data_IF_003994057049
#
_entry.id   IF_003994057049
#
_cell.length_a   1.000
_cell.length_b   1.000
_cell.length_c   1.000
_cell.angle_alpha   90.00
_cell.angle_beta   90.00
_cell.angle_gamma   90.00
#
_symmetry.space_group_name_H-M   'P 1'
#
loop_
_entity.id
_entity.type
_entity.pdbx_description
1 polymer ?
#
# COMPACT_ATOMS: atom_id res chain seq x y z
N UNK A 1 2.25 -5.50 -24.05
CA UNK A 1 1.38 -5.48 -22.91
C UNK A 1 0.88 -4.21 -22.45
N UNK A 2 -0.29 -3.92 -22.60
CA UNK A 2 -0.79 -2.64 -21.57
C UNK A 2 -0.70 -2.20 -20.29
N UNK A 3 -0.53 -1.32 -19.36
CA UNK A 3 -0.61 -0.83 -18.06
C UNK A 3 -1.78 -1.81 -18.00
N UNK A 4 -1.29 -2.12 -16.26
CA UNK A 4 -2.93 -2.51 -16.13
C UNK A 4 -3.89 -1.77 -15.62
N UNK A 5 -5.06 -1.68 -15.14
CA UNK A 5 -6.00 -0.84 -15.07
C UNK A 5 -6.01 -0.84 -13.45
N UNK A 6 -5.67 0.69 -12.66
CA UNK A 6 -5.87 0.69 -11.58
C UNK A 6 -6.93 1.37 -10.98
N UNK A 7 -8.03 0.83 -9.83
CA UNK A 7 -9.21 1.46 -9.30
C UNK A 7 -8.83 1.44 -7.85
N UNK A 8 -9.34 2.30 -7.33
CA UNK A 8 -9.62 2.39 -5.93
C UNK A 8 -10.86 1.60 -5.67
N UNK A 9 -11.21 1.10 -4.67
CA UNK A 9 -12.48 0.66 -4.37
C UNK A 9 -12.92 0.85 -2.33
N UNK A 10 -13.77 1.13 -2.43
CA UNK A 10 -14.28 1.67 -0.69
C UNK A 10 -15.51 1.66 -0.66
N UNK A 11 -16.01 1.41 0.83
CA UNK A 11 -16.92 1.70 1.26
C UNK A 11 -17.08 2.91 2.00
N UNK A 12 -18.18 3.54 2.36
CA UNK A 12 -18.01 4.89 2.77
C UNK A 12 -18.20 4.61 4.79
N UNK A 13 -18.00 5.92 4.82
CA UNK A 13 -18.41 6.47 6.49
C UNK A 13 -19.28 5.63 7.12
N UNK A 14 -19.49 5.41 7.75
CA UNK A 14 -20.78 4.58 8.54
C UNK A 14 -21.58 3.68 7.61
N UNK A 15 -20.75 2.95 6.83
CA UNK A 15 -21.29 1.73 6.21
C UNK A 15 -20.42 0.69 5.96
N UNK A 16 -21.05 -0.23 6.46
CA UNK A 16 -20.01 -1.76 7.05
C UNK A 16 -20.60 -2.49 5.66
N UNK A 17 -21.14 -2.54 4.96
CA UNK A 17 -21.56 -3.80 3.98
C UNK A 17 -20.83 -3.56 2.95
N UNK A 18 -19.27 -4.52 2.95
CA UNK A 18 -18.41 -4.71 2.31
C UNK A 18 -18.20 -5.85 1.54
N UNK A 19 -19.34 -6.74 1.75
CA UNK A 19 -19.55 -8.42 1.26
C UNK A 19 -19.88 -8.35 -0.88
N UNK A 20 -20.46 -6.73 -0.89
CA UNK A 20 -20.45 -6.66 -2.41
C UNK A 20 -19.15 -6.50 -2.97
N UNK A 21 -18.56 -5.63 -2.44
CA UNK A 21 -17.75 -4.46 -3.07
C UNK A 21 -16.60 -5.73 -2.87
N UNK A 22 -16.36 -6.66 -2.36
CA UNK A 22 -15.51 -7.78 -2.56
C UNK A 22 -15.32 -9.19 -3.18
N UNK A 23 -16.89 -9.53 -3.51
CA UNK A 23 -17.30 -10.24 -4.63
C UNK A 23 -17.22 -9.34 -5.67
N UNK A 24 -17.02 -8.31 -6.10
CA UNK A 24 -16.90 -7.04 -7.24
C UNK A 24 -15.01 -7.32 -7.70
N UNK A 25 -14.72 -6.95 -6.70
CA UNK A 25 -12.82 -6.65 -6.55
C UNK A 25 -12.61 -8.02 -6.99
N UNK A 26 -13.05 -9.78 -6.37
CA UNK A 26 -12.23 -10.90 -6.90
C UNK A 26 -12.35 -11.02 -8.44
N UNK A 27 -13.84 -10.24 -8.55
CA UNK A 27 -14.04 -10.47 -10.29
C UNK A 27 -13.09 -9.47 -11.28
N UNK A 28 -12.96 -8.58 -10.84
CA UNK A 28 -12.32 -7.35 -11.84
C UNK A 28 -10.56 -7.98 -11.51
N UNK A 29 -10.09 -8.88 -10.58
CA UNK A 29 -8.88 -8.86 -9.97
C UNK A 29 -8.68 -10.38 -11.21
N UNK A 30 -9.75 -10.64 -11.18
CA UNK A 30 -9.71 -12.44 -12.79
C UNK A 30 -9.24 -11.79 -13.71
N UNK A 31 -10.02 -10.22 -14.01
CA UNK A 31 -10.07 -9.52 -15.75
C UNK A 31 -8.50 -8.57 -15.65
N UNK A 32 -7.59 -9.17 -14.46
CA UNK A 32 -6.19 -8.33 -15.19
C UNK A 32 -6.74 -6.42 -14.31
N UNK A 33 -7.52 -6.19 -13.74
CA UNK A 33 -7.63 -5.08 -13.46
C UNK A 33 -6.96 -5.25 -11.59
N UNK A 34 -6.02 -4.09 -11.50
CA UNK A 34 -5.47 -3.82 -10.37
C UNK A 34 -6.17 -2.80 -9.06
N UNK A 35 -6.65 -3.43 -7.69
CA UNK A 35 -7.70 -3.11 -7.09
C UNK A 35 -7.39 -2.71 -6.21
N UNK A 36 -7.19 -1.78 -5.85
CA UNK A 36 -6.98 -0.74 -4.28
C UNK A 36 -7.60 -0.74 -3.64
N UNK A 37 -8.13 -1.68 -2.15
CA UNK A 37 -9.06 -2.16 -1.68
C UNK A 37 -8.91 -1.08 -0.22
N UNK A 38 -9.74 0.21 -0.05
CA UNK A 38 -9.55 0.63 1.39
C UNK A 38 -10.30 0.06 2.45
N UNK A 39 -11.16 -0.89 2.36
CA UNK A 39 -11.97 -1.48 3.64
C UNK A 39 -13.08 -0.50 3.23
N UNK A 40 -14.01 -0.54 4.63
CA UNK A 40 -15.24 0.58 5.07
C UNK A 40 -15.06 1.21 5.61
N UNK A 41 -15.68 2.01 6.02
CA UNK A 41 -16.18 2.86 7.02
C UNK A 41 -15.03 4.23 6.69
N UNK A 42 -14.44 4.42 5.79
CA UNK A 42 -13.81 5.91 4.80
C UNK A 42 -14.52 7.01 4.33
N UNK A 43 -13.38 8.31 5.03
CA UNK A 43 -14.37 9.45 4.72
C UNK A 43 -14.02 9.80 3.22
N UNK A 44 -14.53 10.83 3.01
CA UNK A 44 -14.32 11.32 1.51
C UNK A 44 -12.50 11.94 1.67
N UNK A 45 -12.28 12.63 2.81
CA UNK A 45 -10.30 12.84 2.27
C UNK A 45 -9.63 11.89 2.16
N UNK A 46 -10.13 10.66 2.63
CA UNK A 46 -9.51 9.20 2.82
C UNK A 46 -9.56 8.78 1.19
N UNK A 47 -10.26 8.78 0.66
CA UNK A 47 -10.90 8.15 -0.35
C UNK A 47 -10.16 8.95 -1.62
N UNK A 48 -10.05 10.18 -1.82
CA UNK A 48 -9.76 10.94 -2.31
C UNK A 48 -7.92 10.91 -1.93
N UNK A 49 -7.63 11.27 -0.83
CA UNK A 49 -6.05 11.65 -0.77
C UNK A 49 -5.23 10.02 -1.43
N UNK A 50 -5.89 9.20 -1.32
CA UNK A 50 -5.46 7.34 -1.49
C UNK A 50 -5.82 7.23 -3.42
N UNK A 51 -7.21 7.69 -3.75
CA UNK A 51 -6.80 7.70 -5.24
C UNK A 51 -5.81 8.50 -5.96
N UNK A 52 -5.55 9.89 -5.63
CA UNK A 52 -4.24 10.22 -6.16
C UNK A 52 -3.28 10.00 -5.78
N UNK A 53 -2.34 9.81 -4.50
CA UNK A 53 -1.39 9.36 -4.61
C UNK A 53 -1.56 7.49 -5.08
N UNK A 54 -2.30 6.92 -5.03
CA UNK A 54 -2.35 5.47 -6.24
C UNK A 54 -2.48 5.51 -7.54
N UNK A 55 -2.71 7.06 -8.02
CA UNK A 55 -2.67 7.25 -9.57
C UNK A 55 -3.71 6.68 -10.13
N UNK A 56 -4.80 6.00 -9.48
CA UNK A 56 -5.88 4.97 -10.40
C UNK A 56 -6.41 5.82 -11.15
N UNK A 57 -7.09 5.19 -12.15
CA UNK A 57 -8.59 5.78 -13.22
C UNK A 57 -9.33 5.80 -12.80
N UNK A 58 -10.16 5.17 -11.31
CA UNK A 58 -11.35 5.52 -11.24
C UNK A 58 -11.75 4.99 -10.04
N UNK A 59 -12.49 5.19 -9.19
CA UNK A 59 -12.93 5.19 -7.43
C UNK A 59 -14.28 4.48 -7.71
N UNK A 60 -14.01 3.29 -7.06
CA UNK A 60 -15.58 2.53 -7.48
C UNK A 60 -15.87 2.35 -5.78
N UNK A 61 -17.49 3.39 -5.44
CA UNK A 61 -17.98 3.21 -4.34
C UNK A 61 -19.26 2.52 -3.81
N UNK A 62 -18.75 1.52 -2.91
CA UNK A 62 -19.97 0.24 -2.75
C UNK A 62 -20.70 0.92 -1.21
N UNK A 63 -22.25 1.29 -1.21
CA UNK A 63 -23.43 2.10 -0.71
C UNK A 63 -24.40 1.49 -0.30
N UNK A 64 -24.42 1.32 1.07
CA UNK A 64 -25.93 0.54 1.24
C UNK A 64 -27.08 1.16 2.14
N UNK A 65 -25.90 2.30 3.05
CA UNK A 65 -26.71 3.07 3.82
C UNK A 65 -27.29 4.08 4.20
N UNK A 66 -27.41 4.68 2.38
CA UNK A 66 -27.83 6.17 2.36
C UNK A 66 -27.15 7.13 2.45
N UNK A 67 -27.42 8.33 1.79
CA UNK A 67 -26.89 9.53 1.68
C UNK A 67 -25.37 9.52 0.38
N UNK A 68 -25.98 8.57 -0.52
CA UNK A 68 -25.26 8.86 -1.70
C UNK A 68 -24.33 9.53 -2.55
N UNK A 69 -25.84 10.36 -2.37
CA UNK A 69 -25.96 11.19 -3.72
C UNK A 69 -24.92 12.59 -3.26
N UNK A 70 -25.37 12.94 -2.14
CA UNK A 70 -24.12 13.55 -1.39
C UNK A 70 -22.51 12.95 -0.87
N UNK A 71 -22.56 11.68 -1.01
CA UNK A 71 -21.37 11.36 -0.69
C UNK A 71 -20.09 11.68 -1.87
N UNK A 72 -20.96 10.89 -3.06
CA UNK A 72 -20.37 10.54 -4.10
C UNK A 72 -20.45 12.33 -5.18
N UNK A 73 -21.22 13.28 -4.55
CA UNK A 73 -20.80 14.54 -5.06
C UNK A 73 -19.73 14.89 -4.37
N UNK A 74 -19.75 14.87 -3.18
CA UNK A 74 -17.86 15.53 -2.32
C UNK A 74 -16.90 15.20 -2.86
N UNK A 75 -16.76 13.16 -3.16
CA UNK A 75 -15.62 12.85 -3.60
C UNK A 75 -15.64 13.27 -5.13
N UNK A 76 -16.43 13.99 -5.49
CA UNK A 76 -16.47 14.21 -7.15
C UNK A 76 -15.92 15.94 -6.91
N UNK A 77 -16.24 16.59 -6.09
CA UNK A 77 -15.99 17.69 -5.65
C UNK A 77 -14.45 18.34 -5.30
N UNK A 78 -14.52 17.08 -4.11
CA UNK A 78 -12.84 17.33 -4.06
C UNK A 78 -11.73 16.68 -4.51
N UNK A 79 -12.25 15.47 -5.66
CA UNK A 79 -11.16 15.60 -6.68
C UNK A 79 -11.39 16.86 -7.95
N UNK A 80 -12.28 17.22 -8.16
CA UNK A 80 -11.88 18.84 -8.70
C UNK A 80 -11.05 19.83 -7.88
N UNK A 81 -11.32 19.69 -6.44
CA UNK A 81 -11.01 21.01 -5.78
C UNK A 81 -8.57 20.52 -5.77
N UNK A 82 -8.88 19.51 -5.62
CA UNK A 82 -7.63 18.93 -5.99
C UNK A 82 -6.80 18.68 -7.20
N UNK A 83 -7.70 19.11 -8.22
CA UNK A 83 -7.13 18.69 -9.47
C UNK A 83 -6.74 17.76 -10.01
N UNK A 84 -7.55 16.65 -9.52
CA UNK A 84 -7.35 15.31 -10.04
C UNK A 84 -8.82 15.17 -11.17
N UNK A 85 -9.07 15.51 -11.58
CA UNK A 85 -10.24 15.55 -12.45
C UNK A 85 -10.31 14.46 -13.46
N UNK A 86 -9.18 13.61 -13.81
CA UNK A 86 -8.83 12.63 -14.10
C UNK A 86 -9.61 11.65 -13.97
N UNK A 87 -9.70 11.51 -12.66
CA UNK A 87 -10.07 10.50 -11.84
C UNK A 87 -11.72 10.27 -12.05
N UNK A 88 -12.36 9.07 -12.68
CA UNK A 88 -13.82 9.08 -12.64
C UNK A 88 -14.06 8.46 -11.44
N UNK A 89 -15.30 8.14 -10.94
CA UNK A 89 -16.06 7.77 -9.69
C UNK A 89 -16.95 6.73 -10.11
N UNK A 90 -17.56 5.87 -10.11
CA UNK A 90 -18.35 4.87 -10.29
C UNK A 90 -18.74 4.46 -8.88
N UNK A 91 -20.12 3.18 -9.02
CA UNK A 91 -20.50 2.55 -7.65
C UNK A 91 -21.61 2.29 -7.80
N UNK A 92 -21.90 1.54 -6.43
CA UNK A 92 -23.50 1.14 -6.64
C UNK A 92 -24.10 0.49 -5.18
N UNK A 93 -25.06 0.50 -4.74
CA UNK A 93 -26.20 0.33 -3.68
C UNK A 93 -26.77 -0.65 -3.65
N UNK A 94 -26.97 -1.76 -4.34
CA UNK A 94 -27.97 -2.43 -5.03
C UNK A 94 -29.59 -1.85 -4.82
N UNK A 95 -30.52 -2.12 -3.87
CA UNK A 95 -31.78 -1.36 -4.21
C UNK A 95 -31.76 -0.22 -3.27
N UNK A 96 -30.56 0.38 -2.51
CA UNK A 96 -30.52 1.76 -1.77
C UNK A 96 -30.52 2.61 -2.51
N UNK A 97 -30.13 2.56 -4.18
CA UNK A 97 -29.30 3.94 -4.97
C UNK A 97 -30.72 3.78 -5.95
N UNK A 98 -31.62 4.80 -6.02
CA UNK A 98 -33.22 4.86 -6.81
C UNK A 98 -32.58 4.74 -8.68
N UNK A 99 -33.33 5.25 -9.39
CA UNK A 99 -33.33 5.58 -10.60
C UNK A 99 -32.73 6.99 -10.59
N UNK A 100 -33.52 7.89 -10.09
CA UNK A 100 -33.99 8.94 -9.91
C UNK A 100 -32.15 9.42 -8.87
N UNK A 101 -32.17 9.03 -7.90
CA UNK A 101 -30.76 9.12 -7.14
C UNK A 101 -29.37 9.05 -8.64
N UNK A 102 -29.62 8.14 -9.19
CA UNK A 102 -28.38 8.03 -10.16
C UNK A 102 -28.28 9.04 -11.10
N UNK A 103 -29.37 9.47 -11.72
CA UNK A 103 -29.39 10.61 -12.32
C UNK A 103 -28.91 12.17 -11.72
N UNK A 104 -29.65 12.12 -10.35
CA UNK A 104 -28.81 13.22 -9.53
C UNK A 104 -27.65 13.22 -9.60
N UNK A 105 -26.78 12.12 -9.28
CA UNK A 105 -25.23 11.66 -9.68
C UNK A 105 -24.50 12.15 -10.76
N UNK A 106 -25.51 11.77 -11.64
CA UNK A 106 -24.79 11.85 -13.07
C UNK A 106 -24.58 13.04 -13.30
N UNK A 107 -25.57 14.02 -12.85
CA UNK A 107 -25.86 15.43 -13.06
C UNK A 107 -24.48 16.08 -12.22
N UNK A 108 -24.10 15.63 -11.07
CA UNK A 108 -22.66 15.92 -10.28
C UNK A 108 -21.58 15.19 -10.83
N UNK A 109 -21.33 14.64 -12.17
CA UNK A 109 -20.55 13.59 -12.74
C UNK A 109 -19.79 12.69 -12.56
N UNK A 110 -20.53 11.43 -11.91
CA UNK A 110 -20.59 10.30 -11.34
C UNK A 110 -20.83 9.95 -12.88
N UNK A 111 -19.43 8.64 -12.86
CA UNK A 111 -19.31 8.15 -14.32
C UNK A 111 -20.38 7.30 -14.48
N UNK A 112 -20.77 6.59 -13.50
CA UNK A 112 -21.58 4.80 -13.78
C UNK A 112 -22.09 4.62 -12.25
N UNK A 113 -23.95 4.20 -12.16
CA UNK A 113 -24.10 3.60 -11.38
C UNK A 113 -24.91 2.07 -11.64
N UNK A 114 -24.49 0.88 -10.58
CA UNK A 114 -24.80 -0.32 -11.39
C UNK A 114 -26.01 -0.77 -10.61
N UNK A 115 -26.82 -1.39 -10.90
CA UNK A 115 -28.11 -1.29 -10.01
C UNK A 115 -27.80 -2.84 -9.81
N UNK A 116 -28.69 -3.56 -8.80
CA UNK A 116 -29.23 -4.66 -8.27
C UNK A 116 -29.59 -5.56 -9.78
N UNK A 117 -28.66 -6.99 -9.97
CA UNK A 117 -29.12 -7.14 -11.19
C UNK A 117 -28.04 -6.94 -12.44
N UNK A 118 -27.62 -6.32 -12.36
CA UNK A 118 -26.05 -6.48 -13.30
C UNK A 118 -25.35 -7.25 -12.90
N UNK A 119 -24.94 -7.98 -14.12
CA UNK A 119 -23.75 -9.15 -14.07
C UNK A 119 -22.45 -8.53 -13.50
N UNK A 120 -21.49 -9.34 -13.33
CA UNK A 120 -20.05 -9.18 -12.57
C UNK A 120 -19.38 -8.84 -14.26
N UNK A 121 -19.42 -9.34 -14.91
CA UNK A 121 -19.05 -9.31 -15.84
C UNK A 121 -18.69 -8.33 -16.74
N UNK A 122 -20.50 -7.56 -16.90
CA UNK A 122 -20.87 -6.36 -17.61
C UNK A 122 -19.80 -5.26 -16.42
N UNK A 123 -20.12 -5.52 -15.47
CA UNK A 123 -19.03 -4.52 -14.52
C UNK A 123 -17.94 -4.43 -15.15
N UNK A 124 -17.13 -5.18 -15.09
CA UNK A 124 -15.59 -5.61 -15.29
C UNK A 124 -15.51 -5.27 -17.00
N UNK A 125 -16.32 -5.38 -17.81
CA UNK A 125 -15.94 -4.83 -19.39
C UNK A 125 -16.21 -3.37 -19.59
N UNK A 126 -17.07 -2.79 -18.88
CA UNK A 126 -17.92 -1.33 -18.29
C UNK A 126 -16.09 -0.94 -18.15
N UNK A 127 -15.32 -1.39 -17.00
CA UNK A 127 -14.20 -0.56 -16.04
C UNK A 127 -13.15 -0.86 -17.57
N UNK A 128 -12.96 -1.81 -18.03
CA UNK A 128 -12.21 -2.13 -19.20
C UNK A 128 -12.19 -1.09 -20.29
N UNK A 129 -13.50 -0.86 -20.71
CA UNK A 129 -13.43 -0.03 -22.19
C UNK A 129 -13.41 1.31 -22.00
N UNK A 130 -14.02 1.92 -20.26
CA UNK A 130 -13.96 2.97 -19.89
C UNK A 130 -12.84 3.87 -19.74
N UNK A 131 -12.52 2.44 -18.93
CA UNK A 131 -10.85 3.05 -17.87
C UNK A 131 -9.61 2.42 -18.68
N UNK A 132 -10.02 1.77 -19.26
CA UNK A 132 -8.32 1.30 -20.24
C UNK A 132 -8.07 2.06 -21.33
N UNK A 133 -8.88 3.24 -21.77
CA UNK A 133 -8.08 4.20 -22.29
C UNK A 133 -7.06 5.07 -22.24
N UNK A 134 -6.67 5.76 -22.89
CA UNK A 134 -5.51 6.48 -22.56
C UNK A 134 -5.96 7.96 -21.90
N UNK A 135 -5.84 8.36 -21.05
CA UNK A 135 -6.07 9.60 -20.44
C UNK A 135 -5.39 10.44 -20.28
N UNK A 136 -5.83 11.81 -20.72
CA UNK A 136 -4.74 13.29 -20.33
C UNK A 136 -4.67 13.76 -18.67
N UNK A 137 -3.89 13.62 -18.52
CA UNK A 137 -3.71 14.07 -17.15
C UNK A 137 -3.50 15.65 -17.16
N UNK A 138 -4.38 16.25 -16.28
CA UNK A 138 -4.54 17.34 -16.39
C UNK A 138 -4.03 18.52 -16.05
N UNK A 139 -3.40 19.26 -16.44
CA UNK A 139 -2.03 20.21 -16.10
C UNK A 139 -2.40 20.62 -14.18
N UNK A 140 -1.51 19.68 -13.72
CA UNK A 140 -1.94 19.94 -11.95
C UNK A 140 -0.77 20.46 -11.36
N UNK A 141 -0.52 20.96 -10.01
CA UNK A 141 0.44 21.81 -9.26
C UNK A 141 0.36 20.68 -8.18
N UNK A 142 -0.47 20.46 -7.44
CA UNK A 142 0.11 19.26 -6.77
C UNK A 142 1.46 18.37 -6.76
N UNK A 143 2.21 18.64 -5.73
CA UNK A 143 3.06 17.83 -5.95
C UNK A 143 3.06 16.37 -5.72
N UNK A 144 2.16 15.86 -4.93
CA UNK A 144 1.83 14.56 -4.48
C UNK A 144 0.85 14.24 -6.10
N UNK A 145 0.33 14.56 -7.00
CA UNK A 145 -0.19 14.41 -7.96
C UNK A 145 1.06 13.83 -9.05
N UNK A 146 2.08 14.87 -9.42
CA UNK A 146 3.26 14.63 -10.31
C UNK A 146 3.98 13.52 -9.41
N UNK A 147 3.81 13.43 -8.02
CA UNK A 147 5.08 12.18 -7.63
C UNK A 147 4.42 10.93 -8.36
N UNK A 148 2.96 10.78 -7.98
CA UNK A 148 2.19 9.45 -8.14
C UNK A 148 2.62 9.28 -9.74
N UNK A 149 1.96 10.23 -10.41
CA UNK A 149 2.58 9.87 -12.02
C UNK A 149 3.60 9.61 -12.32
N UNK A 150 4.94 9.93 -11.69
CA UNK A 150 6.70 9.56 -11.91
C UNK A 150 5.97 7.72 -11.61
N UNK A 151 5.77 7.66 -10.69
CA UNK A 151 6.00 6.40 -9.85
C UNK A 151 5.10 6.06 -11.04
N UNK A 152 4.11 5.63 -11.50
CA UNK A 152 3.12 5.33 -12.60
C UNK A 152 4.11 5.20 -14.04
N UNK A 153 4.83 6.17 -14.04
CA UNK A 153 5.58 6.18 -15.48
C UNK A 153 7.00 5.14 -15.32
N UNK A 154 7.59 4.73 -14.17
CA UNK A 154 8.53 4.30 -13.45
C UNK A 154 7.88 2.92 -13.49
N UNK A 155 6.58 2.17 -13.31
CA UNK A 155 6.33 1.18 -13.66
C UNK A 155 5.64 1.14 -14.60
N UNK A 156 5.54 1.61 -15.28
CA UNK A 156 5.04 1.13 -16.78
C UNK A 156 6.26 1.36 -17.92
N UNK A 157 7.10 1.72 -17.47
CA UNK A 157 8.52 1.93 -18.39
C UNK A 157 8.83 0.93 -18.06
N UNK A 158 9.39 0.42 -16.99
CA UNK A 158 10.27 -1.38 -16.67
C UNK A 158 9.23 -1.95 -17.11
N UNK A 159 8.09 -2.38 -17.39
CA UNK A 159 6.94 -3.10 -17.91
C UNK A 159 7.24 -3.12 -19.49
N UNK A 160 7.73 -2.22 -20.22
CA UNK A 160 7.71 -1.90 -21.42
C UNK A 160 9.44 -2.84 -22.31
N UNK A 161 10.60 -2.03 -21.22
CA UNK A 161 11.78 -2.44 -21.75
C UNK A 161 12.10 -4.17 -21.65
N UNK A 162 11.08 -5.02 -20.67
CA UNK A 162 10.85 -6.22 -20.67
C UNK A 162 12.59 -6.94 -20.60
N UNK A 163 13.67 -6.28 -19.83
CA UNK A 163 14.78 -6.21 -19.66
C UNK A 163 15.22 -4.97 -18.35
N UNK A 164 16.03 -5.53 -17.76
CA UNK A 164 17.27 -4.48 -17.11
C UNK A 164 17.00 -2.82 -17.87
N UNK A 165 16.97 -2.07 -18.13
CA UNK A 165 17.21 -0.72 -18.77
C UNK A 165 18.79 -1.00 -17.74
N UNK A 166 19.52 -0.43 -18.76
CA UNK A 166 20.79 0.27 -17.99
C UNK A 166 20.50 1.08 -16.98
N UNK A 167 20.65 0.83 -15.95
CA UNK A 167 20.06 1.48 -14.84
C UNK A 167 20.48 2.82 -14.82
N UNK A 168 19.83 3.73 -15.16
CA UNK A 168 20.15 5.14 -15.20
C UNK A 168 20.70 5.37 -13.92
N UNK A 169 21.95 5.35 -13.71
CA UNK A 169 22.92 5.90 -12.75
C UNK A 169 22.42 7.67 -12.00
N UNK A 170 20.90 7.40 -11.71
CA UNK A 170 20.71 8.81 -11.48
C UNK A 170 21.59 8.85 -10.38
N UNK A 171 23.07 9.81 -10.45
CA UNK A 171 23.70 10.56 -9.12
C UNK A 171 23.05 10.31 -7.99
N UNK A 172 23.03 9.01 -7.48
CA UNK A 172 22.63 8.43 -5.60
C UNK A 172 23.04 10.27 -5.00
N UNK A 173 23.85 10.47 -5.14
CA UNK A 173 24.79 11.39 -4.12
C UNK A 173 23.72 12.54 -3.51
N UNK A 174 22.74 13.12 -3.66
CA UNK A 174 21.60 13.42 -3.37
C UNK A 174 20.25 13.20 -2.82
N UNK A 175 20.86 12.11 -1.83
CA UNK A 175 19.37 11.85 -1.07
C UNK A 175 19.05 13.00 -0.03
N UNK A 176 18.28 12.94 0.46
CA UNK A 176 17.37 13.83 1.50
C UNK A 176 16.56 13.12 2.83
N UNK A 177 15.72 11.73 1.87
CA UNK A 177 15.45 10.83 2.74
C UNK A 177 16.26 10.01 3.16
N UNK A 178 16.05 9.19 4.86
CA UNK A 178 16.39 8.22 5.23
C UNK A 178 15.37 7.05 4.71
N UNK A 179 15.41 5.73 4.15
CA UNK A 179 15.06 5.05 3.53
C UNK A 179 15.70 3.38 4.21
N UNK A 180 14.07 3.12 5.03
CA UNK A 180 14.06 1.98 6.03
C UNK A 180 13.01 1.08 5.16
N UNK A 181 13.72 -0.40 5.07
CA UNK A 181 12.87 -1.84 4.61
C UNK A 181 12.33 -2.52 5.95
N UNK A 182 11.35 -2.88 6.12
CA UNK A 182 10.39 -3.93 6.56
C UNK A 182 10.34 -5.14 5.67
N UNK A 183 10.96 -5.88 6.36
CA UNK A 183 10.53 -7.58 5.75
C UNK A 183 10.08 -8.58 6.53
N UNK A 184 9.60 -10.05 6.43
CA UNK A 184 9.33 -10.58 7.50
C UNK A 184 8.45 -11.60 6.56
N UNK A 185 7.67 -12.71 7.47
CA UNK A 185 6.77 -13.93 6.95
C UNK A 185 5.69 -13.31 6.96
N UNK A 186 4.75 -13.87 5.94
CA UNK A 186 3.31 -13.52 6.79
C UNK A 186 2.08 -13.80 7.58
N UNK A 187 1.47 -12.56 8.30
CA UNK A 187 0.70 -12.34 8.74
C UNK A 187 2.44 -12.52 10.13
N UNK A 188 3.50 -11.61 10.36
CA UNK A 188 4.22 -11.03 11.33
C UNK A 188 3.52 -9.78 12.00
N UNK A 189 3.00 -9.16 11.07
CA UNK A 189 2.20 -7.75 11.51
C UNK A 189 2.94 -7.08 10.81
N UNK A 190 4.05 -7.11 9.79
CA UNK A 190 4.51 -5.62 9.11
C UNK A 190 3.87 -4.48 8.73
N UNK A 191 2.67 -4.18 8.22
CA UNK A 191 1.47 -3.38 8.22
C UNK A 191 1.06 -2.38 9.84
N UNK A 192 0.49 -3.22 10.38
CA UNK A 192 0.02 -2.96 11.57
C UNK A 192 1.61 -2.42 12.41
N UNK A 193 2.44 -3.13 12.20
CA UNK A 193 3.83 -2.22 13.01
C UNK A 193 4.38 -0.79 12.42
N UNK A 194 4.36 -0.53 10.93
CA UNK A 194 4.51 0.17 10.23
C UNK A 194 3.67 1.15 10.32
N UNK A 195 2.40 1.36 10.71
CA UNK A 195 1.28 2.25 10.62
C UNK A 195 1.84 2.83 11.80
N UNK A 196 2.04 1.89 13.16
CA UNK A 196 2.31 2.78 14.48
C UNK A 196 3.69 3.40 14.39
N UNK A 197 4.07 2.91 13.63
CA UNK A 197 5.81 3.81 13.14
C UNK A 197 5.58 4.92 12.89
N UNK A 198 4.53 4.96 11.74
CA UNK A 198 4.12 6.40 11.35
C UNK A 198 3.17 7.28 12.62
N UNK A 199 2.56 6.44 13.58
CA UNK A 199 1.46 7.36 14.05
C UNK A 199 2.76 8.07 15.37
N UNK A 200 3.75 7.87 15.45
CA UNK A 200 4.67 8.09 16.15
C UNK A 200 5.70 8.88 15.92
N UNK A 201 6.10 9.01 13.96
CA UNK A 201 6.31 9.80 13.37
C UNK A 201 5.59 11.03 13.47
N UNK A 202 4.43 10.97 13.06
CA UNK A 202 3.09 12.42 13.09
C UNK A 202 3.01 12.49 14.39
N UNK A 203 3.34 11.97 15.46
CA UNK A 203 3.39 12.54 17.04
C UNK A 203 5.00 13.78 17.18
N UNK A 204 5.80 13.00 16.77
CA UNK A 204 7.22 13.50 17.45
C UNK A 204 7.40 14.53 16.31
N UNK A 205 7.06 15.28 15.63
CA UNK A 205 7.62 15.68 13.95
C UNK A 205 6.10 16.34 13.50
N UNK A 206 5.97 17.33 13.97
CA UNK A 206 4.79 18.11 13.14
C UNK A 206 4.99 18.67 12.18
N UNK A 207 5.92 18.74 11.45
CA UNK A 207 6.15 19.40 9.97
C UNK A 207 6.63 18.71 8.92
N UNK A 208 7.20 17.60 9.68
CA UNK A 208 7.94 16.18 8.60
C UNK A 208 6.74 15.05 8.07
N UNK A 209 6.98 14.86 6.59
CA UNK A 209 6.47 13.95 5.89
C UNK A 209 7.35 12.56 5.72
N UNK A 210 6.30 11.44 5.87
CA UNK A 210 6.45 10.31 5.40
C UNK A 210 6.27 9.68 4.18
N UNK A 211 7.05 8.94 3.57
CA UNK A 211 6.77 7.83 2.30
C UNK A 211 6.23 6.41 2.41
N UNK A 212 5.60 5.73 2.08
CA UNK A 212 5.56 4.45 2.62
C UNK A 212 5.28 3.60 1.22
N UNK A 213 6.23 3.10 0.59
CA UNK A 213 5.60 1.33 -0.66
C UNK A 213 5.45 0.59 -0.08
N UNK A 214 4.51 -0.16 -0.29
CA UNK A 214 3.97 -1.24 0.21
C UNK A 214 4.31 -2.33 -1.01
N UNK A 215 4.37 -3.36 -0.86
CA UNK A 215 3.90 -4.39 -2.08
C UNK A 215 3.58 -5.81 -1.27
N UNK A 216 2.30 -5.70 -2.35
CA UNK A 216 0.93 -7.31 -2.02
C UNK A 216 1.18 -8.04 -3.35
N UNK A 217 1.11 -9.52 -2.93
CA UNK A 217 1.53 -10.44 -4.26
C UNK A 217 0.59 -10.20 -5.23
N UNK A 218 0.83 -10.55 -6.27
CA UNK A 218 -0.01 -11.09 -7.19
C UNK A 218 0.41 -12.10 -8.42
N UNK A 219 -0.28 -12.35 -9.22
CA UNK A 219 0.20 -13.10 -10.16
C UNK A 219 0.29 -12.85 -11.42
N UNK A 220 1.37 -13.74 -12.37
CA UNK A 220 1.77 -12.97 -13.65
C UNK A 220 0.10 -13.26 -14.37
N UNK A 221 -0.09 -11.94 -15.00
CA UNK A 221 -1.39 -12.40 -16.45
C UNK A 221 -2.82 -12.38 -15.63
N UNK A 222 -2.89 -12.04 -14.22
CA UNK A 222 -4.27 -11.73 -13.16
C UNK A 222 -3.65 -9.87 -12.75
N UNK A 223 -4.85 -9.61 -12.19
CA UNK A 223 -4.70 -8.59 -11.42
C UNK A 223 -4.11 -8.95 -10.09
N UNK A 224 -4.68 -7.76 -9.45
CA UNK A 224 -3.96 -7.48 -7.52
C UNK A 224 -5.05 -7.11 -7.04
N UNK A 225 -5.33 -7.81 -5.46
CA UNK A 225 -5.66 -7.45 -4.84
C UNK A 225 -4.81 -6.55 -3.48
N UNK A 226 -4.10 -5.23 -3.30
CA UNK A 226 -3.70 -4.10 -3.31
C UNK A 226 -4.38 -3.64 -1.95
N UNK A 227 -3.93 -4.80 -0.41
CA UNK A 227 -5.23 -4.57 0.17
C UNK A 227 -4.63 -3.88 2.09
N UNK A 228 -3.26 -3.78 1.71
CA UNK A 228 -1.91 -3.21 2.45
C UNK A 228 -2.38 -1.93 3.76
N UNK A 229 -3.26 -1.58 2.23
CA UNK A 229 -3.79 0.39 2.57
C UNK A 229 -5.09 0.37 3.38
N UNK A 230 -5.50 -0.90 3.52
CA UNK A 230 -7.09 -1.37 4.10
C UNK A 230 -6.51 -1.30 6.13
N UNK A 231 -5.37 -2.09 6.11
CA UNK A 231 -5.24 -2.57 7.36
C UNK A 231 -4.34 -0.86 7.70
N UNK A 232 -3.59 0.24 7.42
CA UNK A 232 -3.27 0.98 7.93
C UNK A 232 -4.17 1.82 8.55
N UNK A 233 -4.00 2.68 9.54
CA UNK A 233 -4.90 3.87 9.75
C UNK A 233 -4.59 5.25 9.81
N UNK A 234 -2.99 5.56 10.12
CA UNK A 234 -2.31 6.69 10.10
C UNK A 234 -1.82 7.12 9.27
N UNK A 235 -1.69 5.81 8.15
CA UNK A 235 -1.48 6.45 6.58
C UNK A 235 -2.15 7.27 5.69
N UNK A 236 -3.67 7.49 6.86
CA UNK A 236 -4.50 8.54 6.10
C UNK A 236 -4.04 9.82 6.90
N UNK A 237 -3.19 9.91 7.09
CA UNK A 237 -2.99 11.19 7.45
C UNK A 237 -2.03 12.14 5.83
N UNK A 238 -2.46 13.56 5.74
CA UNK A 238 -1.69 14.30 4.61
C UNK A 238 -0.19 14.49 4.62
N UNK A 239 -0.09 14.04 5.62
CA UNK A 239 1.81 13.91 6.41
C UNK A 239 2.37 12.54 5.33
N UNK A 240 1.56 11.98 5.04
CA UNK A 240 1.81 10.40 4.85
C UNK A 240 1.28 10.69 3.31
N UNK A 241 2.56 10.02 2.54
CA UNK A 241 2.61 9.38 0.95
C UNK A 241 2.27 7.72 0.75
N UNK A 242 1.88 7.44 0.71
CA UNK A 242 1.34 6.00 0.43
C UNK A 242 1.09 5.42 -1.04
N UNK A 243 1.71 4.16 -1.69
CA UNK A 243 1.69 4.03 -2.64
C UNK A 243 1.70 1.94 -2.84
N UNK A 244 1.11 1.86 -3.02
CA UNK A 244 0.31 -0.14 -3.78
C UNK A 244 1.18 -0.72 -4.31
N UNK A 245 2.30 -1.24 -4.70
CA UNK A 245 2.84 -2.04 -5.66
C UNK A 245 2.38 -3.31 -5.40
N UNK A 246 2.20 -4.20 -7.18
CA UNK A 246 2.08 -5.40 -7.20
C UNK A 246 3.72 -6.24 -7.17
N UNK A 247 3.34 -7.28 -6.82
CA UNK A 247 5.21 -8.15 -7.52
C UNK A 247 4.83 -8.91 -8.53
N UNK A 248 3.95 -9.26 -9.24
CA UNK A 248 3.57 -9.58 -10.63
C UNK A 248 4.53 -10.94 -10.63
N UNK A 249 4.54 -11.99 -9.75
CA UNK A 249 4.67 -12.83 -9.70
C UNK A 249 6.16 -12.83 -9.65
N UNK A 250 7.10 -11.68 -9.08
CA UNK A 250 8.91 -11.95 -8.95
C UNK A 250 8.97 -12.56 -7.62
N UNK A 251 9.88 -13.68 -7.54
CA UNK A 251 10.63 -13.90 -6.56
C UNK A 251 10.88 -13.49 -5.74
N UNK A 252 11.35 -13.07 -4.15
CA UNK A 252 11.94 -12.39 -3.74
C UNK A 252 11.10 -10.99 -3.11
N UNK A 253 9.89 -10.87 -3.61
CA UNK A 253 8.87 -10.28 -2.43
C UNK A 253 9.00 -8.44 -3.00
N UNK A 254 9.50 -8.10 -3.86
CA UNK A 254 9.38 -6.86 -4.10
C UNK A 254 8.80 -6.97 -5.80
N UNK A 255 8.44 -5.23 -6.35
CA UNK A 255 8.27 -5.06 -7.38
C UNK A 255 9.74 -5.33 -8.52
N UNK A 256 9.40 -5.06 -9.98
CA UNK A 256 11.24 -4.69 -10.88
C UNK A 256 11.13 -3.92 -10.54
N UNK A 257 10.39 -2.75 -10.57
CA UNK A 257 9.90 -0.86 -10.43
C UNK A 257 10.50 -0.44 -9.08
N UNK A 258 10.35 -1.12 -7.93
CA UNK A 258 10.91 -1.28 -6.75
C UNK A 258 12.27 0.16 -6.37
N UNK A 259 13.38 -0.08 -6.88
CA UNK A 259 14.86 0.60 -7.19
C UNK A 259 13.79 2.03 -7.95
N UNK A 260 14.11 2.28 -8.78
CA UNK A 260 13.67 3.26 -9.47
C UNK A 260 12.78 3.89 -8.95
N UNK A 261 11.46 3.35 -7.95
CA UNK A 261 10.65 4.38 -7.41
C UNK A 261 11.52 4.82 -5.59
N UNK A 262 12.20 4.03 -5.24
CA UNK A 262 13.12 4.37 -3.88
C UNK A 262 13.53 5.26 -4.76
N UNK A 263 14.46 5.18 -5.61
CA UNK A 263 15.75 6.35 -6.08
C UNK A 263 14.95 7.88 -6.28
N UNK A 264 13.48 7.72 -6.45
CA UNK A 264 12.26 8.57 -6.71
C UNK A 264 12.24 9.42 -5.04
N UNK A 265 11.98 8.60 -4.34
CA UNK A 265 11.50 8.77 -3.25
C UNK A 265 12.06 9.13 -1.66
N UNK A 266 13.46 8.57 -2.35
CA UNK A 266 14.70 9.11 -1.76
C UNK A 266 15.04 10.41 -1.91
N UNK A 267 14.36 11.48 -2.78
CA UNK A 267 15.22 13.11 -3.19
C UNK A 267 13.88 13.60 -3.35
N UNK A 268 12.94 13.31 -2.91
CA UNK A 268 11.49 13.83 -2.69
C UNK A 268 11.75 14.38 -1.18
N UNK A 269 10.72 15.42 -0.89
CA UNK A 269 10.74 15.59 0.09
C UNK A 269 9.82 15.10 1.38
N UNK A 270 10.57 13.98 1.53
CA UNK A 270 10.40 13.45 3.18
C UNK A 270 11.16 13.37 3.85
N UNK A 271 11.07 13.14 5.12
CA UNK A 271 12.37 12.65 6.06
C UNK A 271 12.60 11.01 6.02
N UNK A 272 11.71 10.22 6.17
CA UNK A 272 11.40 9.09 5.70
C UNK A 272 10.99 8.50 4.51
N UNK A 273 11.51 7.34 3.87
CA UNK A 273 10.90 6.51 3.29
C UNK A 273 10.42 5.00 3.36
N UNK A 274 9.56 4.78 4.06
CA UNK A 274 9.40 2.99 4.57
C UNK A 274 9.06 2.18 3.26
N UNK A 275 10.34 1.18 3.06
CA UNK A 275 9.09 0.15 1.89
C UNK A 275 8.98 -1.28 2.53
N UNK A 276 7.47 -1.67 2.65
CA UNK A 276 7.41 -3.11 3.00
C UNK A 276 7.49 -4.01 1.99
N UNK A 277 7.78 -5.13 2.16
CA UNK A 277 7.72 -6.55 1.17
C UNK A 277 6.52 -7.15 1.46
N UNK A 278 6.19 -8.02 0.40
CA UNK A 278 5.13 -9.31 0.88
C UNK A 278 5.58 -9.70 1.94
N UNK A 279 5.21 -11.12 2.37
CA UNK A 279 5.30 -12.10 3.50
C UNK A 279 6.57 -12.68 2.44
N UNK A 280 7.71 -12.62 2.93
CA UNK A 280 9.00 -13.25 2.32
C UNK A 280 9.19 -14.85 3.10
N UNK A 281 9.85 -15.43 1.91
CA UNK A 281 9.98 -16.91 2.35
C UNK A 281 11.16 -16.68 3.22
N UNK A 282 12.06 -17.88 3.70
CA UNK A 282 13.36 -17.74 4.86
C UNK A 282 13.97 -17.33 4.14
N UNK A 283 14.67 -17.13 2.69
CA UNK A 283 15.75 -17.49 2.05
C UNK A 283 15.79 -16.14 1.30
N UNK A 284 14.51 -15.15 1.40
CA UNK A 284 14.41 -14.00 0.71
C UNK A 284 15.33 -12.96 1.39
N UNK A 285 16.00 -12.16 -0.04
CA UNK A 285 17.01 -11.11 0.38
C UNK A 285 16.43 -9.77 -0.48
N UNK A 286 15.15 -9.36 0.12
CA UNK A 286 14.56 -8.78 -0.74
C UNK A 286 15.39 -6.95 -1.16
N UNK A 287 16.40 -6.87 0.01
CA UNK A 287 17.03 -5.30 -0.16
C UNK A 287 18.51 -5.33 -0.66
N UNK A 288 18.85 -6.77 -0.67
CA UNK A 288 20.37 -6.42 -0.88
C UNK A 288 20.96 -5.74 -2.00
N UNK A 289 20.09 -6.25 -3.40
CA UNK A 289 20.28 -6.13 -4.63
C UNK A 289 20.02 -4.17 -4.62
N UNK A 290 19.62 -3.59 -3.78
CA UNK A 290 18.86 -2.86 -3.73
C UNK A 290 20.00 -0.93 -3.67
N UNK A 291 20.65 -1.56 -2.81
CA UNK A 291 21.97 -0.25 -2.09
C UNK A 291 20.94 0.84 -2.15
N UNK A 292 19.57 0.86 -1.63
CA UNK A 292 18.63 2.01 -2.09
C UNK A 292 18.75 1.91 0.05
N UNK A 293 18.19 1.06 0.48
CA UNK A 293 18.23 1.27 1.98
C UNK A 293 18.51 0.97 2.77
N UNK A 294 19.07 2.04 3.71
CA UNK A 294 19.68 2.61 4.74
C UNK A 294 19.71 1.06 5.77
N UNK A 295 18.60 1.32 6.01
CA UNK A 295 18.28 0.39 7.48
C UNK A 295 17.32 -0.78 7.13
N UNK A 296 17.68 -2.37 7.53
CA UNK A 296 16.99 -3.07 7.53
C UNK A 296 16.12 -3.92 8.37
N UNK A 297 14.77 -3.66 8.86
CA UNK A 297 14.05 -4.33 10.17
C UNK A 297 13.34 -5.75 9.62
N UNK A 298 13.67 -6.50 10.26
CA UNK A 298 13.37 -8.46 9.85
C UNK A 298 12.13 -7.99 10.85
N UNK A 299 10.55 -8.46 10.54
CA UNK A 299 9.88 -8.59 11.21
C UNK A 299 9.11 -9.95 11.74
N UNK A 300 9.21 -10.51 13.03
CA UNK A 300 8.81 -12.02 13.42
C UNK A 300 7.75 -12.00 13.80
N UNK A 301 6.60 -13.11 13.91
CA UNK A 301 6.32 -13.49 15.08
C UNK A 301 6.56 -14.72 15.96
N UNK A 302 6.69 -14.89 17.21
CA UNK A 302 6.79 -15.96 18.17
C UNK A 302 6.54 -17.22 17.83
N UNK A 303 5.78 -17.77 17.12
CA UNK A 303 5.17 -19.12 16.58
C UNK A 303 6.23 -18.77 14.65
N UNK A 304 7.76 -19.03 15.13
CA UNK A 304 8.68 -19.62 13.87
C UNK A 304 8.42 -20.87 13.61
N UNK A 305 7.66 -21.92 14.34
CA UNK A 305 7.85 -23.40 14.52
C UNK A 305 8.90 -24.13 15.16
N UNK A 306 10.34 -24.26 14.54
CA UNK A 306 11.27 -25.37 15.28
C UNK A 306 12.06 -24.23 15.69
N UNK A 307 13.14 -24.64 16.73
CA UNK A 307 14.60 -23.83 16.20
C UNK A 307 15.34 -24.05 15.44
N UNK A 308 15.42 -25.36 14.49
CA UNK A 308 15.70 -25.38 13.02
C UNK A 308 15.32 -24.26 12.18
N UNK A 309 14.42 -23.93 12.20
CA UNK A 309 13.51 -23.06 11.69
C UNK A 309 14.32 -21.84 11.34
N UNK A 310 14.76 -21.10 12.68
CA UNK A 310 15.45 -20.18 12.67
C UNK A 310 16.62 -19.89 11.70
N UNK A 311 17.22 -21.20 11.72
CA UNK A 311 18.99 -21.68 11.20
C UNK A 311 18.72 -21.24 9.43
N UNK A 312 17.70 -21.16 8.80
CA UNK A 312 17.21 -21.36 7.52
C UNK A 312 16.44 -19.44 7.15
N UNK A 313 16.70 -18.82 8.16
CA UNK A 313 16.24 -17.40 8.17
C UNK A 313 17.19 -16.46 8.12
N UNK A 314 17.61 -16.36 6.21
CA UNK A 314 19.02 -15.65 5.76
C UNK A 314 18.45 -14.05 6.44
N UNK A 315 17.62 -13.34 6.72
CA UNK A 315 17.33 -12.31 6.97
C UNK A 315 17.78 -12.44 8.34
N UNK A 316 17.89 -12.93 9.36
CA UNK A 316 18.55 -12.74 10.93
C UNK A 316 20.00 -12.45 10.59
N UNK A 317 21.13 -13.09 9.38
CA UNK A 317 22.27 -12.66 9.29
C UNK A 317 22.25 -11.42 8.53
N UNK A 318 21.35 -10.68 7.82
CA UNK A 318 21.28 -9.72 6.76
C UNK A 318 20.70 -8.27 7.51
N UNK A 319 19.63 -8.09 8.88
CA UNK A 319 19.12 -7.54 8.96
C UNK A 319 19.49 -6.73 10.14
N UNK A 320 19.32 -5.39 10.02
CA UNK A 320 19.98 -4.17 11.22
C UNK A 320 19.33 -4.36 12.83
N UNK A 321 18.15 -4.26 12.18
CA UNK A 321 17.03 -4.65 13.71
C UNK A 321 16.22 -5.71 13.55
N UNK A 322 15.50 -7.01 14.26
CA UNK A 322 15.15 -7.87 14.34
C UNK A 322 14.05 -7.73 15.57
N UNK A 323 12.47 -7.87 15.05
CA UNK A 323 11.83 -7.61 15.82
C UNK A 323 10.62 -8.37 16.00
N UNK A 324 10.27 -9.31 17.21
CA UNK A 324 9.88 -10.40 17.48
C UNK A 324 8.31 -9.76 17.75
N UNK A 325 7.00 -9.33 17.08
CA UNK A 325 6.07 -8.78 17.41
C UNK A 325 5.40 -10.03 17.47
N UNK A 326 3.99 -9.03 18.23
CA UNK A 326 2.97 -10.38 18.84
C UNK A 326 3.63 -10.85 20.41
N UNK A 327 4.52 -10.10 21.16
CA UNK A 327 5.29 -10.61 21.98
C UNK A 327 3.98 -10.65 23.37
N UNK A 328 2.95 -10.08 23.35
CA UNK A 328 1.62 -10.80 23.84
C UNK A 328 1.28 -12.24 23.82
N UNK A 329 2.27 -12.79 22.88
CA UNK A 329 1.61 -14.63 22.53
C UNK A 329 2.65 -15.01 23.92
N UNK A 330 2.07 -16.44 24.63
CA UNK A 330 3.21 -17.39 25.26
C UNK A 330 4.31 -17.68 24.94
N UNK A 331 4.40 -17.85 23.79
CA UNK A 331 6.26 -18.20 23.26
C UNK A 331 6.75 -16.81 22.90
N UNK A 332 6.28 -15.69 23.41
CA UNK A 332 7.70 -14.61 22.64
C UNK A 332 8.61 -14.63 23.61
N UNK A 333 8.78 -14.80 24.87
CA UNK A 333 10.28 -15.25 25.78
C UNK A 333 10.59 -15.90 25.28
N UNK A 334 10.53 -17.13 24.82
CA UNK A 334 11.27 -18.35 24.39
C UNK A 334 11.99 -17.80 23.13
N UNK A 335 10.72 -17.61 22.40
CA UNK A 335 11.10 -16.84 20.69
C UNK A 335 11.87 -15.86 20.86
N UNK A 336 12.36 -14.83 22.08
CA UNK A 336 13.41 -13.55 21.90
C UNK A 336 14.76 -14.36 22.40
N UNK A 337 14.76 -15.51 23.41
CA UNK A 337 15.66 -15.77 24.00
C UNK A 337 16.75 -16.59 22.78
N UNK A 338 16.12 -17.61 21.78
CA UNK A 338 16.22 -18.68 21.03
C UNK A 338 16.81 -17.06 19.97
N UNK A 339 16.33 -16.36 19.63
CA UNK A 339 16.28 -15.46 18.54
C UNK A 339 17.56 -14.06 18.72
N UNK A 340 17.74 -14.40 19.87
CA UNK A 340 18.85 -13.50 20.80
C UNK A 340 20.52 -14.63 20.69
N UNK A 341 20.10 -15.61 20.48
CA UNK A 341 21.44 -16.19 21.01
C UNK A 341 21.91 -16.72 19.39
N UNK A 342 20.59 -17.04 18.52
CA UNK A 342 21.12 -17.01 16.50
C UNK A 342 22.12 -15.35 16.41
N UNK A 343 21.34 -14.75 16.93
CA UNK A 343 21.86 -13.12 16.54
C UNK A 343 23.61 -13.56 16.96
N UNK A 344 23.81 -13.41 18.36
CA UNK A 344 25.13 -13.63 18.82
C UNK A 344 26.11 -13.74 17.75
N UNK A 345 25.15 -15.21 17.47
CA UNK A 345 26.44 -16.18 16.52
C UNK A 345 26.83 -15.40 15.15
N UNK A 346 26.12 -14.21 15.11
CA UNK A 346 26.44 -13.18 13.66
C UNK A 346 27.64 -12.58 13.85
N UNK A 347 27.98 -12.02 15.07
CA UNK A 347 29.34 -11.37 15.58
C UNK A 347 28.94 -9.56 15.10
N UNK A 348 27.94 -9.73 14.74
CA UNK A 348 27.21 -8.24 14.60
C UNK A 348 26.45 -6.85 15.53
N UNK A 349 26.60 -5.86 15.41
CA UNK A 349 25.57 -5.56 16.76
C UNK A 349 24.47 -5.27 16.04
N UNK A 350 23.47 -6.09 15.63
CA UNK A 350 22.17 -6.29 15.79
C UNK A 350 20.87 -6.05 17.12
N UNK A 351 20.36 -5.04 16.93
CA UNK A 351 19.43 -4.97 17.53
C UNK A 351 18.20 -6.26 17.65
N UNK A 352 17.64 -6.20 18.96
CA UNK A 352 16.39 -7.37 19.30
C UNK A 352 15.73 -6.34 19.79
N UNK A 353 14.18 -6.59 19.30
CA UNK A 353 12.89 -5.57 20.03
C UNK A 353 12.15 -6.31 20.08
N UNK A 354 11.32 -6.39 21.13
CA UNK A 354 10.08 -7.00 21.21
C UNK A 354 8.93 -6.22 21.17
N UNK A 355 7.92 -6.46 20.33
CA UNK A 355 6.54 -5.26 20.27
C UNK A 355 5.46 -5.86 20.26
N UNK A 356 4.16 -5.24 20.29
CA UNK A 356 2.62 -5.62 20.31
C UNK A 356 2.42 -4.64 19.40
N UNK A 357 2.63 -4.56 18.35
CA UNK A 357 1.94 -3.51 17.20
C UNK A 357 0.59 -3.01 17.42
N UNK A 358 -0.57 -4.24 17.57
CA UNK A 358 -1.83 -4.12 18.36
C UNK A 358 -2.05 -3.26 19.32
N UNK A 359 -0.99 -3.06 20.48
CA UNK A 359 -1.55 -2.60 21.63
C UNK A 359 -0.93 -0.74 21.22
N UNK A 360 -2.05 -0.22 21.94
CA UNK A 360 -1.94 1.29 22.01
C UNK A 360 -0.57 1.89 22.48
N UNK A 361 0.28 2.88 22.30
CA UNK A 361 1.29 2.86 22.84
C UNK A 361 2.32 2.06 23.57
N UNK A 362 2.19 1.16 23.32
CA UNK A 362 3.46 -0.05 23.41
C UNK A 362 5.07 0.48 23.09
N UNK A 363 5.63 0.04 24.54
CA UNK A 363 6.78 0.91 24.31
C UNK A 363 8.03 0.15 23.35
N UNK A 364 8.13 -1.07 23.18
CA UNK A 364 8.50 -1.50 22.00
C UNK A 364 9.02 -0.87 20.66
N UNK A 365 7.45 -0.91 20.23
CA UNK A 365 7.31 0.23 19.43
C UNK A 365 7.92 1.81 19.00
N UNK A 366 8.25 1.92 20.12
CA UNK A 366 8.70 3.75 20.67
C UNK A 366 10.12 3.03 20.93
N UNK A 367 10.71 2.17 21.29
CA UNK A 367 12.09 1.72 21.21
C UNK A 367 12.41 1.82 19.56
N UNK A 368 11.53 0.99 18.97
CA UNK A 368 11.71 0.97 17.29
C UNK A 368 12.18 1.86 16.41
N UNK A 369 10.72 2.77 16.82
CA UNK A 369 11.37 3.95 16.39
C UNK A 369 12.39 4.88 16.70
N UNK A 370 12.36 4.89 18.00
CA UNK A 370 14.16 5.93 18.18
C UNK A 370 15.69 5.20 17.44
N UNK A 371 15.16 3.96 17.30
CA UNK A 371 16.13 2.92 16.36
C UNK A 371 16.46 3.50 15.11
N UNK A 372 15.05 3.41 13.99
CA UNK A 372 15.08 4.11 13.00
C UNK A 372 15.28 5.58 12.62
N UNK A 373 14.74 6.07 13.68
CA UNK A 373 15.04 7.80 13.67
C UNK A 373 15.91 8.52 13.08
#
# INVERSE_FOLDING_TARGET
MAAPIRILTAVPICDGHDSAINTINLEFIRHGIEVIYLGYHRSVGDIVRAAIQEDVRAIGISSYNGGHVEFFGEVVDLLRKRGATDIKVFGGGGGTITHDDAEAMKRRSVDKIFFAGTSLTEMTDYVRERYGKPRKRAGTKSPDIQLAWRLTEIEDGTRRSGRERKRQTSNIKHRTSRVIGFTGPGGAGKTTLIDEVVLRFLNQNSKGRIAILSHDPSVIGKGALLGDRAAMINSQNDRVFMRSMATRGQAGGLSPATHDCLALLGRSNFDYVIIETVGTGQEAMPFQKNGIVDLTVLVMNPDYGSRLQLQKIVMLDLADIVVVNKSDLQRARTAHAEIKQRLEQNRRAQRLIDTVAKRHRDPGVDQLFDLIS
#
